data_IF_772694170003
#
_entry.id   IF_772694170003
#
_cell.length_a   1.000
_cell.length_b   1.000
_cell.length_c   1.000
_cell.angle_alpha   90.00
_cell.angle_beta   90.00
_cell.angle_gamma   90.00
#
_symmetry.space_group_name_H-M   'P 1'
#
loop_
_entity.id
_entity.type
_entity.pdbx_description
1 polymer ?
#
# COMPACT_ATOMS: atom_id res chain seq x y z
N UNK A 1 -3.78 -11.67 14.48
CA UNK A 1 -5.21 -11.15 14.63
C UNK A 1 -5.31 -9.55 14.82
N UNK A 2 -4.86 -8.80 13.96
CA UNK A 2 -4.81 -7.52 13.61
C UNK A 2 -6.33 -6.87 13.89
N UNK A 3 -7.55 -7.14 14.32
CA UNK A 3 -8.29 -6.86 15.13
C UNK A 3 -9.03 -7.13 15.87
N UNK A 4 -8.02 -7.58 16.80
CA UNK A 4 -8.63 -8.00 18.13
C UNK A 4 -7.85 -7.00 18.96
N UNK A 5 -8.68 -5.60 19.11
CA UNK A 5 -8.31 -4.85 19.53
C UNK A 5 -9.67 -4.45 20.74
N UNK A 6 -9.44 -4.27 21.76
CA UNK A 6 -10.46 -3.89 22.78
C UNK A 6 -11.21 -2.39 22.13
N UNK A 7 -12.54 -2.56 21.60
CA UNK A 7 -12.62 -1.02 21.25
C UNK A 7 -13.31 -0.95 20.08
N UNK A 8 -13.71 0.03 19.53
CA UNK A 8 -14.71 -0.01 17.77
C UNK A 8 -13.71 0.39 16.96
N UNK A 9 -13.27 -0.60 15.75
CA UNK A 9 -12.78 -0.45 14.60
C UNK A 9 -13.86 0.02 13.79
N UNK A 10 -13.48 1.07 12.85
CA UNK A 10 -14.42 1.35 11.70
C UNK A 10 -13.45 0.64 10.58
N UNK A 11 -14.47 0.18 9.32
CA UNK A 11 -13.68 -0.32 8.41
C UNK A 11 -14.92 0.44 7.26
N UNK A 12 -13.79 1.30 6.62
CA UNK A 12 -14.38 2.23 5.38
C UNK A 12 -13.71 1.66 3.85
N UNK A 13 -14.73 0.93 3.75
CA UNK A 13 -14.84 0.55 2.11
C UNK A 13 -14.98 1.37 1.06
N UNK A 14 -13.90 1.49 0.15
CA UNK A 14 -14.09 2.94 -1.08
C UNK A 14 -14.12 2.21 -2.40
N UNK A 15 -14.00 0.85 -2.38
CA UNK A 15 -14.09 -0.31 -3.31
C UNK A 15 -14.48 -1.28 -3.74
N UNK A 16 -15.71 -1.90 -3.95
CA UNK A 16 -15.63 -2.95 -4.21
C UNK A 16 -14.83 -3.97 -4.78
N UNK A 17 -14.47 -4.99 -3.80
CA UNK A 17 -13.35 -5.97 -3.49
C UNK A 17 -14.27 -7.88 -4.32
N UNK A 18 -13.34 -8.02 -4.83
CA UNK A 18 -13.66 -9.65 -5.23
C UNK A 18 -14.48 -9.99 -4.03
N UNK A 19 -13.75 -10.11 -2.47
CA UNK A 19 -14.40 -10.68 -1.71
C UNK A 19 -15.24 -9.69 -0.49
N UNK A 20 -16.54 -10.57 -0.62
CA UNK A 20 -17.18 -9.64 0.58
C UNK A 20 -17.29 -9.73 1.91
N UNK A 21 -16.94 -9.13 2.90
CA UNK A 21 -17.03 -9.06 4.09
C UNK A 21 -18.46 -9.44 4.96
N UNK A 22 -18.66 -10.56 5.51
CA UNK A 22 -19.99 -10.58 6.14
C UNK A 22 -19.55 -9.51 7.60
N UNK A 23 -20.92 -9.11 7.46
CA UNK A 23 -20.98 -7.40 8.70
C UNK A 23 -21.22 -8.68 9.37
N UNK A 24 -21.97 -9.20 9.61
CA UNK A 24 -22.54 -10.00 11.06
C UNK A 24 -20.98 -10.54 11.44
N UNK A 25 -20.43 -11.07 11.11
CA UNK A 25 -19.18 -11.77 11.31
C UNK A 25 -17.90 -10.81 12.18
N UNK A 26 -17.94 -9.54 10.96
CA UNK A 26 -17.39 -8.32 11.67
C UNK A 26 -17.80 -7.81 12.58
N UNK A 27 -18.68 -7.45 12.69
CA UNK A 27 -19.69 -7.24 14.39
C UNK A 27 -19.47 -7.68 15.34
N UNK A 28 -19.18 -9.01 15.40
CA UNK A 28 -18.81 -9.75 16.83
C UNK A 28 -17.09 -9.32 17.18
N UNK A 29 -16.73 -9.03 16.38
CA UNK A 29 -14.88 -8.44 16.34
C UNK A 29 -15.03 -7.06 16.46
N UNK A 30 -15.84 -6.23 16.76
CA UNK A 30 -16.16 -4.91 17.19
C UNK A 30 -15.80 -4.26 15.78
N UNK A 31 -15.91 -4.35 14.41
CA UNK A 31 -15.89 -3.75 13.27
C UNK A 31 -16.91 -3.42 12.94
N UNK A 32 -17.00 -2.62 12.37
CA UNK A 32 -18.34 -1.38 11.59
C UNK A 32 -17.86 -1.07 10.28
N UNK A 33 -18.78 -2.01 9.22
CA UNK A 33 -18.22 -1.93 8.00
C UNK A 33 -19.32 -0.32 7.58
N UNK A 34 -18.17 0.58 7.18
CA UNK A 34 -19.13 1.24 6.25
C UNK A 34 -18.68 1.42 4.63
N UNK A 35 -19.66 1.54 3.99
CA UNK A 35 -18.72 1.36 2.46
C UNK A 35 -19.41 3.08 1.58
N UNK A 36 -18.47 3.24 0.97
CA UNK A 36 -18.70 4.67 0.08
C UNK A 36 -18.38 4.39 -1.38
N UNK A 37 -18.99 4.91 -2.03
CA UNK A 37 -19.10 4.59 -3.58
C UNK A 37 -18.72 5.74 -4.39
N UNK A 38 -18.47 6.78 -3.90
CA UNK A 38 -18.09 8.19 -4.60
C UNK A 38 -16.77 8.79 -3.58
N UNK A 39 -16.26 9.15 -4.90
CA UNK A 39 -14.94 10.15 -3.70
C UNK A 39 -15.19 10.91 -3.04
N UNK A 40 -16.36 12.09 -3.50
CA UNK A 40 -16.86 13.34 -3.08
C UNK A 40 -17.80 13.02 -2.03
N UNK A 41 -18.05 11.86 -1.00
CA UNK A 41 -18.56 11.20 -0.26
C UNK A 41 -17.51 11.13 0.91
N UNK A 42 -16.46 11.12 0.98
CA UNK A 42 -14.69 10.90 1.85
C UNK A 42 -14.85 12.51 2.12
N UNK A 43 -15.70 13.31 2.97
CA UNK A 43 -15.45 14.40 3.20
C UNK A 43 -15.04 14.50 4.72
N UNK A 44 -14.53 16.00 4.89
CA UNK A 44 -14.19 15.88 6.67
C UNK A 44 -15.63 16.20 6.89
N UNK A 45 -16.50 16.66 6.67
CA UNK A 45 -18.46 16.62 7.16
C UNK A 45 -18.24 14.94 7.90
N UNK A 46 -18.17 14.12 6.56
CA UNK A 46 -18.35 12.65 6.97
C UNK A 46 -17.76 12.18 8.17
N UNK A 47 -16.51 12.06 8.46
CA UNK A 47 -15.22 11.93 8.84
C UNK A 47 -16.00 12.36 10.12
N UNK A 48 -16.13 13.48 10.44
CA UNK A 48 -16.13 13.53 11.57
C UNK A 48 -17.63 13.43 12.32
N UNK A 49 -18.72 13.07 11.80
CA UNK A 49 -19.89 12.39 11.94
C UNK A 49 -19.89 10.93 12.41
N UNK A 50 -18.81 10.34 11.28
CA UNK A 50 -18.64 8.93 11.72
C UNK A 50 -17.42 8.80 13.57
N UNK A 51 -17.02 9.59 13.79
CA UNK A 51 -16.19 9.71 15.03
C UNK A 51 -17.07 10.25 16.25
N UNK A 52 -17.91 11.03 15.94
CA UNK A 52 -19.08 11.40 17.33
C UNK A 52 -20.26 10.33 17.17
N UNK A 53 -20.25 9.28 15.91
CA UNK A 53 -21.32 8.36 16.21
C UNK A 53 -20.83 7.12 16.88
N UNK A 54 -19.37 7.08 16.49
CA UNK A 54 -18.55 5.35 16.93
C UNK A 54 -17.93 5.83 18.09
N UNK A 55 -16.98 6.81 18.16
CA UNK A 55 -16.23 7.42 18.83
C UNK A 55 -14.79 5.88 18.34
N UNK A 56 -14.61 6.02 17.29
CA UNK A 56 -13.72 4.55 17.10
C UNK A 56 -12.05 4.77 17.37
N UNK A 57 -11.62 3.91 18.12
CA UNK A 57 -10.42 3.40 18.62
C UNK A 57 -9.21 3.52 17.38
N UNK A 58 -9.92 2.60 16.39
CA UNK A 58 -9.24 2.39 15.19
C UNK A 58 -9.86 2.66 13.91
N UNK A 59 -9.48 2.88 12.66
CA UNK A 59 -10.17 3.58 11.32
C UNK A 59 -9.33 2.70 10.24
N UNK A 60 -9.59 1.73 9.56
CA UNK A 60 -9.00 1.17 8.61
C UNK A 60 -10.35 1.67 7.31
N UNK A 61 -8.78 2.73 6.30
CA UNK A 61 -10.08 3.00 5.04
C UNK A 61 -9.25 2.17 3.81
N UNK A 62 -10.18 1.20 3.09
CA UNK A 62 -9.57 0.80 1.89
C UNK A 62 -10.07 1.55 0.83
N UNK A 63 -8.44 2.31 0.41
CA UNK A 63 -8.66 3.60 -0.50
C UNK A 63 -8.67 2.72 -1.52
N UNK A 64 -9.89 3.95 -2.33
CA UNK A 64 -10.14 3.03 -4.05
C UNK A 64 -8.72 3.87 -4.64
N UNK A 65 -8.14 2.82 -5.20
CA UNK A 65 -7.14 2.42 -6.08
C UNK A 65 -6.53 3.63 -7.63
N UNK A 66 -8.17 4.27 -8.01
CA UNK A 66 -8.28 5.26 -9.04
C UNK A 66 -8.58 5.95 -8.42
N UNK A 67 -8.45 6.90 -7.13
CA UNK A 67 -8.75 8.04 -6.22
C UNK A 67 -7.44 8.76 -6.32
N UNK A 68 -7.05 9.93 -5.95
CA UNK A 68 -5.71 10.56 -5.91
C UNK A 68 -5.66 10.29 -4.41
N UNK A 69 -4.34 9.89 -3.89
CA UNK A 69 -4.19 9.78 -2.05
C UNK A 69 -4.03 11.51 -2.16
N UNK A 70 -3.47 12.57 -2.87
CA UNK A 70 -3.38 13.76 -2.24
C UNK A 70 -4.72 14.22 -1.65
N UNK A 71 -5.36 14.05 -2.44
CA UNK A 71 -7.24 14.76 -1.79
C UNK A 71 -7.85 13.86 -0.47
N UNK A 72 -7.44 12.91 -0.45
CA UNK A 72 -7.72 12.27 1.00
C UNK A 72 -6.60 12.93 2.11
N UNK A 73 -5.20 12.96 1.81
CA UNK A 73 -4.10 13.99 2.45
C UNK A 73 -4.57 15.24 3.00
N UNK A 74 -5.22 15.54 2.25
CA UNK A 74 -5.45 16.94 2.30
C UNK A 74 -6.74 17.02 3.16
N UNK A 75 -8.01 16.17 3.28
CA UNK A 75 -9.06 16.51 4.94
C UNK A 75 -7.94 16.89 6.05
N UNK A 76 -8.92 17.53 6.44
CA UNK A 76 -8.61 17.78 8.02
C UNK A 76 -9.42 16.68 8.91
N UNK A 77 -8.75 16.12 9.19
CA UNK A 77 -9.05 14.39 9.89
C UNK A 77 -9.81 15.20 11.66
N UNK A 78 -10.61 14.72 11.98
CA UNK A 78 -11.18 14.21 13.09
C UNK A 78 -10.27 14.88 14.41
N UNK A 79 -10.56 15.43 15.44
CA UNK A 79 -9.56 15.86 16.49
C UNK A 79 -9.02 14.54 16.76
N UNK A 80 -8.19 13.99 17.07
CA UNK A 80 -7.23 12.66 18.28
C UNK A 80 -7.12 11.63 16.38
N UNK A 81 -7.59 12.05 15.37
CA UNK A 81 -7.07 11.09 14.22
C UNK A 81 -5.66 11.38 13.95
N UNK A 82 -4.98 10.33 13.65
CA UNK A 82 -3.86 10.45 12.83
C UNK A 82 -3.63 9.35 11.77
N UNK A 83 -3.13 9.72 10.75
CA UNK A 83 -2.51 8.31 10.27
C UNK A 83 -1.44 7.72 10.26
N UNK A 84 -1.59 6.25 11.33
CA UNK A 84 -0.14 5.33 11.72
C UNK A 84 0.31 4.88 10.68
N UNK A 85 -0.27 4.55 9.36
CA UNK A 85 0.23 3.71 8.52
C UNK A 85 -0.11 3.61 7.13
N UNK A 86 0.23 3.94 6.53
CA UNK A 86 -0.05 3.94 4.78
C UNK A 86 0.48 2.43 4.31
N UNK A 87 -0.67 1.33 3.47
CA UNK A 87 0.35 0.49 2.80
C UNK A 87 -1.20 0.34 1.61
N UNK A 88 0.31 0.43 0.50
CA UNK A 88 -0.25 0.05 -1.08
C UNK A 88 0.11 -1.36 -1.02
N UNK A 89 -1.37 -1.94 -1.85
CA UNK A 89 -1.62 -3.47 -2.38
C UNK A 89 -1.26 -3.48 -3.65
N UNK A 90 -0.83 -4.27 -4.54
CA UNK A 90 -0.69 -4.24 -5.58
C UNK A 90 -0.14 -5.55 -6.47
N UNK A 91 -1.49 -5.72 -7.38
CA UNK A 91 -1.23 -7.06 -8.52
C UNK A 91 0.08 -6.97 -9.15
N UNK A 92 0.64 -8.52 -8.64
CA UNK A 92 2.26 -8.54 -9.17
C UNK A 92 1.06 -9.05 -11.10
N UNK A 93 0.53 -9.44 -11.23
CA UNK A 93 -0.14 -10.09 -12.57
C UNK A 93 -0.19 -8.71 -13.67
N UNK A 94 -0.71 -7.63 -12.87
CA UNK A 94 -1.22 -6.53 -13.68
C UNK A 94 -0.38 -5.26 -13.90
N UNK A 95 0.72 -5.55 -12.53
CA UNK A 95 1.61 -4.45 -12.39
C UNK A 95 2.47 -3.63 -13.72
N UNK A 96 2.58 -4.11 -14.32
CA UNK A 96 3.32 -4.09 -15.61
C UNK A 96 2.67 -3.27 -16.60
N UNK A 97 1.48 -3.64 -16.58
CA UNK A 97 0.53 -3.05 -18.00
C UNK A 97 0.19 -1.23 -16.91
N UNK A 98 -0.26 -1.88 -15.71
CA UNK A 98 -0.25 -0.82 -14.98
C UNK A 98 0.63 0.38 -14.82
N UNK A 99 1.95 0.27 -14.58
CA UNK A 99 3.19 1.02 -14.62
C UNK A 99 2.94 1.42 -15.79
N UNK A 100 2.92 1.22 -17.31
CA UNK A 100 3.19 1.75 -18.27
C UNK A 100 2.33 2.77 -18.68
N UNK A 101 0.69 2.40 -18.32
CA UNK A 101 -0.20 3.10 -18.60
C UNK A 101 -0.97 4.04 -17.32
N UNK A 102 -0.52 3.95 -16.15
CA UNK A 102 -0.82 4.84 -15.22
C UNK A 102 -0.13 4.95 -13.65
N UNK A 103 1.09 5.33 -14.50
CA UNK A 103 2.72 5.39 -13.82
C UNK A 103 2.50 6.83 -12.31
N UNK A 104 1.72 8.22 -13.43
CA UNK A 104 1.56 9.29 -12.09
C UNK A 104 0.69 8.12 -11.08
N UNK A 105 -0.23 8.01 -11.04
CA UNK A 105 -1.25 7.33 -10.18
C UNK A 105 -0.26 6.14 -9.07
N UNK A 106 0.12 5.05 -9.94
CA UNK A 106 0.96 4.57 -8.72
C UNK A 106 2.61 5.73 -8.04
N UNK A 107 2.76 6.30 -8.82
CA UNK A 107 3.77 6.71 -8.30
C UNK A 107 2.71 7.89 -7.22
N UNK A 108 1.83 8.58 -7.01
CA UNK A 108 0.80 8.75 -5.90
C UNK A 108 0.41 8.13 -4.80
N UNK A 109 0.45 6.87 -5.21
CA UNK A 109 -0.22 5.72 -4.53
C UNK A 109 1.34 5.03 -3.69
N UNK A 110 2.01 4.69 -3.95
CA UNK A 110 3.29 4.29 -3.69
C UNK A 110 4.08 5.34 -2.94
N UNK A 111 4.03 6.68 -2.97
CA UNK A 111 4.76 7.83 -2.35
C UNK A 111 4.18 8.01 -1.04
N UNK A 112 4.92 7.68 0.21
CA UNK A 112 4.73 8.10 1.63
C UNK A 112 3.83 6.54 1.84
N UNK A 113 4.10 5.54 0.93
CA UNK A 113 3.62 3.70 1.67
C UNK A 113 4.71 3.46 2.71
N UNK A 114 4.71 3.43 3.81
CA UNK A 114 5.43 2.48 4.68
C UNK A 114 5.83 1.30 4.16
N UNK A 115 4.94 0.54 3.45
CA UNK A 115 4.62 -0.79 3.07
C UNK A 115 4.04 -1.04 1.78
N UNK A 116 4.66 -1.41 0.82
CA UNK A 116 4.57 -1.80 -0.62
C UNK A 116 4.14 -3.75 -0.60
N UNK A 117 2.77 -4.12 -0.93
CA UNK A 117 2.60 -5.53 -0.90
C UNK A 117 2.53 -5.97 -2.23
N UNK A 118 3.19 -6.61 -2.67
CA UNK A 118 2.62 -7.76 -4.34
C UNK A 118 2.01 -8.75 -3.77
N UNK A 119 0.42 -9.40 -4.45
CA UNK A 119 0.04 -10.15 -4.06
C UNK A 119 0.14 -10.79 -5.63
N UNK A 120 -0.25 -12.29 -5.56
CA UNK A 120 -0.45 -12.81 -6.89
C UNK A 120 0.77 -12.91 -7.45
N UNK A 121 1.83 -13.20 -6.97
CA UNK A 121 3.21 -13.23 -7.93
C UNK A 121 3.79 -14.21 -8.30
N UNK A 122 2.28 -15.93 -7.91
CA UNK A 122 2.76 -16.91 -9.12
C UNK A 122 3.79 -16.78 -10.38
N UNK A 123 4.23 -17.45 -10.63
CA UNK A 123 5.02 -17.68 -11.94
C UNK A 123 5.39 -16.16 -12.93
N UNK A 124 5.14 -15.39 -11.39
CA UNK A 124 5.73 -13.94 -12.01
C UNK A 124 7.22 -13.73 -12.24
N UNK A 125 7.36 -13.42 -12.68
CA UNK A 125 9.60 -12.75 -13.22
C UNK A 125 9.89 -11.89 -13.76
N UNK A 126 10.44 -10.96 -13.41
CA UNK A 126 11.52 -10.71 -12.42
C UNK A 126 10.79 -9.59 -11.19
N UNK A 127 10.52 -10.23 -9.93
CA UNK A 127 9.90 -9.97 -9.02
C UNK A 127 11.63 -8.02 -8.08
N UNK A 128 12.59 -8.84 -8.77
CA UNK A 128 13.15 -7.58 -8.35
C UNK A 128 12.71 -6.31 -9.21
N UNK A 129 13.12 -6.18 -10.18
CA UNK A 129 12.33 -5.44 -11.15
C UNK A 129 10.84 -4.28 -10.61
N UNK A 130 10.36 -5.17 -9.76
CA UNK A 130 8.90 -4.39 -9.46
C UNK A 130 9.56 -3.92 -7.90
N UNK A 131 10.14 -4.35 -7.16
CA UNK A 131 11.40 -3.86 -6.39
C UNK A 131 11.58 -2.43 -6.53
N UNK A 132 12.83 -2.99 -7.13
CA UNK A 132 13.42 -1.48 -7.42
C UNK A 132 12.01 -0.36 -8.56
N UNK A 133 11.23 -0.78 -8.63
CA UNK A 133 10.07 0.34 -9.26
C UNK A 133 9.74 1.28 -8.51
N UNK A 134 9.23 0.57 -7.29
CA UNK A 134 8.86 1.04 -5.25
C UNK A 134 9.75 1.85 -5.05
N UNK A 135 11.14 1.18 -4.92
CA UNK A 135 12.34 1.70 -4.26
C UNK A 135 12.79 3.23 -5.00
N UNK A 136 12.69 3.62 -6.25
CA UNK A 136 12.79 4.24 -6.68
C UNK A 136 12.13 5.90 -6.38
N UNK A 137 10.53 5.26 -6.11
CA UNK A 137 9.53 6.64 -5.57
C UNK A 137 9.43 6.27 -4.15
N UNK A 138 9.88 5.15 -3.49
CA UNK A 138 9.64 5.39 -2.00
C UNK A 138 11.02 4.03 -1.14
N UNK A 139 12.02 5.18 -1.22
CA UNK A 139 13.38 4.45 -1.17
C UNK A 139 12.70 3.80 0.51
N UNK A 140 12.60 3.91 1.45
CA UNK A 140 12.08 3.51 3.30
C UNK A 140 11.19 2.41 3.05
N UNK A 141 10.04 2.62 2.00
CA UNK A 141 8.98 1.37 1.90
C UNK A 141 9.38 0.00 2.24
N UNK A 142 9.00 -0.83 2.94
CA UNK A 142 9.44 -1.85 3.02
C UNK A 142 8.26 -2.64 1.72
N UNK A 143 9.42 -3.85 1.19
CA UNK A 143 8.35 -4.28 -0.25
C UNK A 143 8.17 -5.97 -0.18
N UNK A 144 7.09 -6.27 0.11
CA UNK A 144 6.84 -7.63 0.11
C UNK A 144 6.19 -8.11 -0.82
N UNK A 145 6.34 -9.50 -1.42
CA UNK A 145 5.73 -10.25 -2.13
C UNK A 145 5.09 -11.60 -1.71
N UNK A 146 4.26 -11.86 -2.08
CA UNK A 146 3.22 -13.07 -1.69
C UNK A 146 2.60 -13.95 -2.74
N UNK A 147 2.92 -15.19 -2.63
CA UNK A 147 1.84 -16.08 -3.52
C UNK A 147 0.92 -17.00 -2.83
N UNK A 148 0.17 -17.65 -3.33
CA UNK A 148 -0.40 -19.09 -2.70
C UNK A 148 -0.24 -19.66 -1.63
N UNK A 149 1.30 -19.66 -1.44
CA UNK A 149 2.29 -20.47 -0.65
C UNK A 149 2.22 -19.49 0.50
N UNK A 150 2.35 -17.83 0.41
CA UNK A 150 2.84 -17.04 1.26
C UNK A 150 3.93 -16.32 0.71
N UNK A 151 4.30 -15.35 1.84
CA UNK A 151 5.30 -14.71 1.24
C UNK A 151 6.54 -15.65 0.49
N UNK A 152 7.02 -14.52 -0.44
CA UNK A 152 8.48 -15.17 -0.67
C UNK A 152 9.65 -14.45 -0.51
N UNK A 153 10.34 -15.08 0.06
CA UNK A 153 11.92 -14.60 0.59
C UNK A 153 12.70 -14.23 -0.36
N UNK A 154 12.82 -14.81 -1.33
CA UNK A 154 13.83 -14.71 -2.29
C UNK A 154 13.56 -14.26 -3.28
N UNK A 155 13.51 -13.71 -3.64
CA UNK A 155 12.89 -12.36 -4.76
C UNK A 155 14.06 -12.48 -5.85
N UNK A 156 15.44 -12.77 -5.55
CA UNK A 156 16.65 -12.34 -6.35
C UNK A 156 17.14 -13.69 -7.08
N UNK A 157 16.25 -15.01 -6.66
CA UNK A 157 17.23 -16.54 -7.13
C UNK A 157 18.07 -16.64 -6.33
N UNK A 158 18.21 -18.28 -6.42
CA UNK A 158 19.85 -18.58 -6.20
C UNK A 158 21.40 -18.23 -7.20
N UNK A 159 21.19 -17.25 -8.15
CA UNK A 159 21.77 -17.32 -9.39
C UNK A 159 21.95 -15.51 -9.47
N UNK A 160 21.89 -14.88 -7.97
CA UNK A 160 21.93 -13.72 -8.30
C UNK A 160 23.47 -13.53 -7.77
N UNK A 161 24.54 -13.38 -8.42
CA UNK A 161 25.77 -13.30 -7.56
C UNK A 161 25.87 -11.77 -6.77
N UNK A 162 25.44 -11.62 -5.36
CA UNK A 162 25.78 -10.27 -5.20
C UNK A 162 26.82 -10.98 -4.43
N UNK A 163 28.13 -10.64 -4.69
CA UNK A 163 29.41 -11.30 -3.65
C UNK A 163 29.49 -9.99 -3.19
N UNK A 164 28.81 -9.59 -1.38
CA UNK A 164 29.57 -8.85 -0.96
C UNK A 164 30.80 -8.73 -0.73
N UNK A 165 31.48 -8.98 -1.39
CA UNK A 165 33.08 -9.46 -1.01
C UNK A 165 33.41 -8.86 -2.82
N UNK A 166 32.85 -8.89 -3.54
CA UNK A 166 33.33 -8.21 -5.07
C UNK A 166 33.87 -6.66 -4.67
N UNK A 167 35.05 -6.65 -5.50
CA UNK A 167 35.74 -4.75 -5.34
C UNK A 167 34.64 -4.18 -5.71
N UNK A 168 34.20 -3.21 -5.09
CA UNK A 168 33.94 -2.07 -5.77
C UNK A 168 34.67 -1.39 -6.98
N UNK A 169 33.42 -1.58 -8.20
CA UNK A 169 34.36 -0.97 -9.49
C UNK A 169 34.42 0.99 -9.30
N UNK A 170 35.26 0.81 -9.63
CA UNK A 170 34.91 2.75 -8.80
C UNK A 170 35.02 2.82 -10.52
N UNK A 171 34.09 3.53 -11.10
CA UNK A 171 33.83 3.76 -12.38
C UNK A 171 34.50 5.50 -12.03
N UNK A 172 35.55 5.87 -12.73
CA UNK A 172 36.58 7.35 -13.05
C UNK A 172 35.39 8.32 -13.28
N UNK A 173 35.10 8.97 -12.40
CA UNK A 173 34.35 10.31 -12.13
C UNK A 173 34.06 11.35 -13.86
N UNK A 174 35.35 11.18 -14.32
CA UNK A 174 35.61 11.82 -15.54
C UNK A 174 34.94 10.99 -17.21
N UNK A 175 34.29 9.92 -16.61
CA UNK A 175 34.15 9.11 -17.88
C UNK A 175 32.45 9.21 -18.01
N UNK A 176 31.72 9.37 -17.13
CA UNK A 176 30.42 9.68 -17.09
C UNK A 176 29.43 10.84 -17.32
N UNK A 177 29.87 11.88 -16.39
CA UNK A 177 29.26 13.12 -16.50
C UNK A 177 27.94 12.92 -15.66
N UNK A 178 27.62 11.76 -14.93
CA UNK A 178 26.36 11.78 -14.52
C UNK A 178 27.25 10.69 -13.32
N UNK A 179 26.16 11.37 -11.99
CA UNK A 179 26.82 10.40 -10.90
C UNK A 179 25.27 10.20 -9.83
N UNK A 180 24.81 9.15 -9.37
CA UNK A 180 24.01 8.59 -8.74
C UNK A 180 24.62 8.00 -7.63
N UNK A 181 23.90 8.89 -6.27
CA UNK A 181 24.54 8.42 -5.03
C UNK A 181 23.12 7.42 -4.63
#
# INVERSE_FOLDING_TARGET
DYFQIDGTTLLILCEEGEEEFDPLEMAKHGVKIIKIEEQEELTEAFLNELHEKYSPERVVIEYNGMWKVSDFEALNLPEGWEIEQKLTTVDASTFQMYLNNLKPLFVEMVRGAELVLFNRCTDIEPLAGYRRSVKVVSPQAEVIFEDENGEIENIFGDDVPYDLNAPVIEIPREDYGIWYV
#
